data_IF_229947951121
#
_entry.id   IF_229947951121
#
_cell.length_a   1.000
_cell.length_b   1.000
_cell.length_c   1.000
_cell.angle_alpha   90.00
_cell.angle_beta   90.00
_cell.angle_gamma   90.00
#
_symmetry.space_group_name_H-M   'P 1'
#
loop_
_entity.id
_entity.type
_entity.pdbx_description
1 polymer ?
#
# COMPACT_ATOMS: atom_id res chain seq x y z
N UNK A 1 7.12 0.46 -12.67
CA UNK A 1 6.79 0.39 -14.27
C UNK A 1 6.80 -1.22 -14.67
N UNK A 2 6.22 -1.79 -15.30
CA UNK A 2 6.86 -2.75 -16.18
C UNK A 2 6.14 -2.68 -17.62
N UNK A 3 7.21 -3.08 -18.35
CA UNK A 3 6.76 -2.86 -19.86
C UNK A 3 6.93 -4.31 -20.65
N UNK A 4 5.97 -4.52 -21.58
CA UNK A 4 5.94 -6.22 -22.21
C UNK A 4 7.05 -6.16 -23.25
N UNK A 5 7.35 -7.08 -23.89
CA UNK A 5 8.54 -7.39 -24.72
C UNK A 5 7.59 -6.32 -25.98
N UNK A 6 6.62 -6.34 -26.39
CA UNK A 6 6.01 -5.66 -27.39
C UNK A 6 6.50 -3.85 -27.22
N UNK A 7 6.99 -3.39 -25.97
CA UNK A 7 7.11 -1.67 -25.70
C UNK A 7 5.58 -1.48 -25.17
N UNK A 8 4.49 -2.32 -24.81
CA UNK A 8 3.48 -1.65 -24.29
C UNK A 8 3.66 -1.75 -22.66
N UNK A 9 2.38 -0.75 -21.79
CA UNK A 9 2.86 -0.80 -20.54
C UNK A 9 2.34 -1.80 -19.59
N UNK A 10 2.41 -3.21 -19.54
CA UNK A 10 1.72 -4.18 -18.63
C UNK A 10 1.65 -3.39 -16.85
N UNK A 11 2.08 -2.96 -16.08
CA UNK A 11 1.94 -2.35 -15.06
C UNK A 11 2.65 -1.46 -14.44
N UNK A 12 2.04 -0.97 -13.11
CA UNK A 12 3.09 0.40 -12.48
C UNK A 12 2.43 0.08 -11.09
N UNK A 13 3.30 0.69 -10.68
CA UNK A 13 2.97 0.43 -8.86
C UNK A 13 3.88 1.87 -8.27
N UNK A 14 2.85 2.77 -7.58
CA UNK A 14 3.67 3.68 -6.82
C UNK A 14 3.36 4.52 -5.35
N UNK A 15 3.81 5.29 -4.71
CA UNK A 15 3.30 5.82 -3.76
C UNK A 15 4.62 7.48 -3.63
N UNK A 16 4.22 7.57 -2.34
CA UNK A 16 4.89 8.75 -1.83
C UNK A 16 5.31 8.83 -0.11
N UNK A 17 5.97 9.68 0.22
CA UNK A 17 6.44 9.89 1.62
C UNK A 17 5.00 11.02 2.32
N UNK A 18 4.52 9.74 3.10
CA UNK A 18 3.69 10.36 4.41
C UNK A 18 4.42 11.56 5.37
N UNK A 19 3.44 12.47 5.48
CA UNK A 19 3.87 14.22 6.02
C UNK A 19 2.29 14.37 6.22
N UNK A 20 2.69 15.22 7.10
CA UNK A 20 1.73 16.14 8.13
C UNK A 20 1.28 17.59 6.81
N UNK A 21 0.60 17.64 6.89
CA UNK A 21 -0.34 18.72 6.10
C UNK A 21 -0.53 18.07 4.56
N UNK A 22 -0.42 16.78 4.36
CA UNK A 22 -1.29 16.09 3.07
C UNK A 22 -2.49 15.82 3.15
N UNK A 23 -3.24 15.73 2.64
CA UNK A 23 -4.53 15.37 3.07
C UNK A 23 -5.18 13.55 3.59
N UNK A 24 -4.34 12.96 2.47
CA UNK A 24 -4.42 11.27 2.68
C UNK A 24 -3.84 11.00 4.93
N UNK A 25 -2.28 11.80 4.82
CA UNK A 25 -2.20 11.93 5.98
C UNK A 25 -2.69 11.84 6.96
N UNK A 26 -3.60 13.38 7.04
CA UNK A 26 -4.74 13.86 7.88
C UNK A 26 -6.02 12.67 8.01
N UNK A 27 -6.34 11.75 7.15
CA UNK A 27 -7.63 10.80 7.10
C UNK A 27 -7.08 9.65 7.63
N UNK A 28 -5.74 9.36 7.53
CA UNK A 28 -4.86 8.35 8.31
C UNK A 28 -4.51 8.16 9.83
N UNK A 29 -4.34 9.47 9.72
CA UNK A 29 -4.14 10.04 11.25
C UNK A 29 -5.15 10.19 12.08
N UNK A 30 -6.06 10.54 11.74
CA UNK A 30 -7.24 10.56 12.48
C UNK A 30 -8.21 8.78 12.58
N UNK A 31 -7.85 7.95 11.78
CA UNK A 31 -7.97 6.73 11.78
C UNK A 31 -7.01 6.13 12.99
N UNK A 32 -6.25 6.65 13.38
CA UNK A 32 -5.07 6.21 14.25
C UNK A 32 -5.44 7.06 16.11
N UNK A 33 -4.95 5.88 16.98
CA UNK A 33 -4.49 6.37 17.83
C UNK A 33 -3.18 7.38 17.99
N UNK A 34 -2.97 7.81 19.39
CA UNK A 34 -1.36 8.26 19.60
C UNK A 34 -0.08 6.75 19.19
N UNK A 35 -0.52 6.03 20.05
CA UNK A 35 0.88 4.90 19.84
C UNK A 35 0.67 4.29 18.39
N UNK A 36 -0.43 4.02 17.56
CA UNK A 36 -0.68 3.82 16.18
C UNK A 36 -0.16 4.77 15.50
N UNK A 37 -0.19 6.14 15.26
CA UNK A 37 0.20 7.55 14.44
C UNK A 37 1.74 6.78 14.41
N UNK A 38 2.03 7.05 15.36
CA UNK A 38 3.94 7.01 15.98
C UNK A 38 4.13 5.81 15.09
N UNK A 39 3.59 4.62 15.60
CA UNK A 39 4.22 3.20 14.89
C UNK A 39 4.38 3.23 13.34
N UNK A 40 3.14 4.04 13.01
CA UNK A 40 2.91 3.53 11.35
C UNK A 40 2.46 4.63 10.65
N UNK A 41 3.15 5.71 11.01
CA UNK A 41 2.80 7.17 10.24
C UNK A 41 3.71 8.72 10.53
N UNK A 42 4.86 8.08 11.73
CA UNK A 42 6.08 8.65 12.01
C UNK A 42 7.06 8.62 10.81
N UNK A 43 7.05 7.82 9.97
CA UNK A 43 8.14 8.01 9.21
C UNK A 43 7.79 6.60 8.21
N UNK A 44 6.98 7.19 7.29
CA UNK A 44 6.41 6.18 6.42
C UNK A 44 5.53 6.35 4.82
N UNK A 45 6.36 5.30 3.81
CA UNK A 45 5.67 5.45 2.89
C UNK A 45 4.00 5.30 2.52
N UNK A 46 3.32 6.01 2.23
CA UNK A 46 2.30 5.84 1.70
C UNK A 46 2.07 5.15 0.19
N UNK A 47 1.80 3.59 -0.02
CA UNK A 47 1.78 2.80 -1.38
C UNK A 47 0.03 3.17 -1.65
N UNK A 48 0.36 4.03 -2.65
CA UNK A 48 -1.13 4.64 -3.21
C UNK A 48 -1.42 3.71 -4.09
N UNK A 49 -1.42 3.25 -5.52
CA UNK A 49 -1.61 2.19 -6.47
C UNK A 49 -0.68 1.68 -6.99
N UNK A 50 -1.69 0.08 -7.47
CA UNK A 50 -1.11 -0.84 -8.36
C UNK A 50 -1.91 -1.04 -9.41
N UNK A 51 -1.51 -0.80 -10.58
CA UNK A 51 -2.10 -0.78 -11.76
C UNK A 51 -1.75 -2.15 -12.58
N UNK A 52 -2.20 -3.28 -12.76
CA UNK A 52 -1.88 -4.66 -13.96
C UNK A 52 -2.77 -4.69 -14.82
N UNK A 53 -2.31 -4.61 -16.21
CA UNK A 53 -3.29 -4.44 -17.44
C UNK A 53 -3.59 -5.85 -17.34
N UNK A 54 -5.50 -5.82 -17.86
CA UNK A 54 -5.76 -7.05 -17.82
C UNK A 54 -5.26 -8.81 -18.41
N UNK A 55 -4.60 -8.31 -19.79
CA UNK A 55 -3.56 -9.12 -20.36
C UNK A 55 -2.22 -10.03 -19.51
N UNK A 56 -2.03 -9.12 -18.70
CA UNK A 56 -0.47 -9.96 -17.70
C UNK A 56 -0.79 -9.70 -16.47
N UNK A 57 -2.41 -10.16 -15.79
CA UNK A 57 -2.78 -10.72 -14.89
C UNK A 57 -2.29 -12.25 -14.56
N UNK A 58 -2.70 -12.70 -13.41
CA UNK A 58 -2.48 -13.97 -13.02
C UNK A 58 -0.19 -14.75 -13.25
N UNK A 59 0.02 -13.43 -13.66
CA UNK A 59 1.39 -14.05 -14.31
C UNK A 59 2.45 -13.27 -13.31
N UNK A 60 1.78 -13.13 -11.90
CA UNK A 60 2.65 -12.44 -10.80
C UNK A 60 3.26 -11.71 -10.81
N UNK A 61 2.73 -10.68 -11.83
CA UNK A 61 3.51 -9.25 -12.02
C UNK A 61 3.00 -8.26 -10.86
N UNK A 62 2.08 -8.04 -10.34
CA UNK A 62 1.21 -7.50 -9.25
C UNK A 62 2.52 -7.73 -7.98
N UNK A 63 2.74 -8.96 -7.30
CA UNK A 63 3.54 -9.28 -6.75
C UNK A 63 4.78 -8.70 -6.78
N UNK A 64 5.54 -8.99 -8.11
CA UNK A 64 6.95 -7.93 -8.77
C UNK A 64 7.29 -6.81 -8.64
N UNK A 65 5.49 -6.06 -8.93
CA UNK A 65 5.48 -4.46 -8.78
C UNK A 65 5.66 -3.89 -7.19
N UNK A 66 4.82 -4.35 -6.48
CA UNK A 66 4.83 -4.27 -5.19
C UNK A 66 6.29 -4.18 -4.39
N UNK A 67 7.20 -5.85 -4.62
CA UNK A 67 7.85 -6.23 -4.26
C UNK A 67 8.86 -4.99 -4.49
N UNK A 68 9.23 -4.93 -5.80
CA UNK A 68 10.36 -3.63 -6.30
C UNK A 68 10.12 -2.56 -5.89
N UNK A 69 9.15 -2.23 -5.64
CA UNK A 69 8.70 -0.68 -5.32
C UNK A 69 9.36 -0.71 -3.75
N UNK A 70 8.49 -1.42 -2.89
CA UNK A 70 8.82 -1.38 -1.30
C UNK A 70 10.39 -2.03 -1.26
N UNK A 71 10.88 -2.16 -2.05
CA UNK A 71 12.44 -2.53 -1.36
C UNK A 71 13.39 -1.30 -1.82
N UNK A 72 12.94 -0.26 -2.41
CA UNK A 72 13.38 0.55 -2.81
C UNK A 72 12.80 1.86 -1.55
N UNK A 73 12.37 1.43 -1.03
CA UNK A 73 11.75 2.85 0.03
C UNK A 73 13.07 2.59 1.11
N UNK A 74 13.00 3.67 1.56
CA UNK A 74 14.06 4.01 2.99
C UNK A 74 13.41 4.53 4.56
N UNK A 75 11.97 4.66 4.14
CA UNK A 75 11.30 4.77 5.43
C UNK A 75 11.03 3.03 5.73
N UNK A 76 10.51 3.60 7.19
CA UNK A 76 10.75 2.30 8.12
C UNK A 76 9.20 1.59 8.64
N UNK A 77 7.97 2.54 7.74
CA UNK A 77 6.73 1.59 7.62
C UNK A 77 6.61 1.92 6.04
N UNK A 78 5.29 0.83 5.83
CA UNK A 78 4.76 1.05 4.68
C UNK A 78 3.14 1.54 4.96
N UNK A 79 2.17 1.59 4.60
CA UNK A 79 0.95 1.99 4.72
C UNK A 79 -0.10 1.92 3.61
N UNK A 80 -0.90 1.25 3.57
CA UNK A 80 -1.81 1.23 1.98
C UNK A 80 -3.34 1.24 2.31
N UNK A 81 -4.19 1.56 1.72
CA UNK A 81 -5.61 0.92 1.96
C UNK A 81 -6.10 0.68 0.84
N UNK A 82 -7.15 -0.18 0.93
CA UNK A 82 -8.06 -1.53 -0.35
C UNK A 82 -9.44 -1.23 0.66
N UNK A 83 -10.44 -1.56 -0.75
CA UNK A 83 -11.61 -1.43 -0.27
C UNK A 83 -11.42 -2.97 0.47
N UNK A 84 -12.70 -3.27 1.45
CA UNK A 84 -12.74 -4.35 2.62
C UNK A 84 -13.15 -5.29 1.49
N UNK A 85 -14.08 -5.23 0.06
CA UNK A 85 -14.75 -6.35 -0.06
C UNK A 85 -13.44 -6.41 -1.52
N UNK A 86 -12.74 -6.15 -1.71
CA UNK A 86 -11.52 -6.54 -2.59
C UNK A 86 -10.48 -7.71 -1.98
N UNK A 87 -11.59 -8.74 -1.90
CA UNK A 87 -10.84 -10.19 -1.87
C UNK A 87 -9.22 -10.24 -2.49
N UNK A 88 -8.53 -10.21 -3.78
CA UNK A 88 -7.68 -10.31 -4.40
C UNK A 88 -6.56 -9.57 -4.10
N UNK A 89 -6.65 -8.30 -4.10
CA UNK A 89 -5.94 -7.60 -3.39
C UNK A 89 -5.55 -7.31 -1.80
N UNK A 90 -6.45 -8.09 -1.30
CA UNK A 90 -6.10 -8.04 0.11
C UNK A 90 -4.99 -9.55 0.50
N UNK A 91 -6.10 -10.47 -0.26
CA UNK A 91 -5.10 -11.76 -0.47
C UNK A 91 -3.38 -11.61 -0.93
N UNK A 92 -2.89 -10.76 -1.79
CA UNK A 92 -1.75 -9.91 -2.22
C UNK A 92 -1.15 -9.57 -1.22
N UNK A 93 -1.35 -8.55 -0.47
CA UNK A 93 -1.36 -7.91 0.76
C UNK A 93 -0.84 -8.94 1.63
N UNK A 94 -1.67 -9.65 2.16
CA UNK A 94 -1.56 -10.27 3.05
C UNK A 94 -0.51 -12.16 2.67
N UNK A 95 -0.04 -12.07 1.55
CA UNK A 95 0.89 -13.06 0.95
C UNK A 95 1.88 -12.24 0.96
N UNK A 96 2.32 -11.40 1.16
CA UNK A 96 3.17 -10.25 1.23
C UNK A 96 3.58 -9.46 2.74
N UNK A 97 2.99 -10.18 3.20
CA UNK A 97 3.58 -10.14 4.59
C UNK A 97 2.80 -8.54 5.38
N UNK A 98 1.39 -8.18 4.20
CA UNK A 98 1.70 -6.79 5.53
C UNK A 98 0.57 -7.11 5.92
N UNK A 99 -0.17 -6.22 7.05
CA UNK A 99 -0.73 -6.85 8.48
C UNK A 99 -1.97 -6.13 8.54
N UNK A 100 -3.51 -6.22 8.80
CA UNK A 100 -4.39 -5.38 8.96
C UNK A 100 -4.11 -4.71 9.73
N UNK A 101 -4.56 -3.40 10.43
CA UNK A 101 -4.34 -2.03 10.81
C UNK A 101 -5.58 -1.89 11.56
N UNK A 102 -6.35 -1.57 10.80
CA UNK A 102 -7.73 -1.02 11.29
C UNK A 102 -8.54 -1.75 8.99
N UNK A 103 -9.72 -2.29 10.21
CA UNK A 103 -10.73 -2.92 8.80
C UNK A 103 -12.10 -2.34 9.24
N UNK A 104 -12.13 -0.79 9.19
CA UNK A 104 -12.99 0.31 9.48
C UNK A 104 -13.09 1.27 9.49
N UNK A 105 -11.96 1.86 8.32
CA UNK A 105 -11.92 2.83 7.51
C UNK A 105 -12.53 3.98 6.30
N UNK A 106 -12.94 4.97 6.28
CA UNK A 106 -14.15 5.46 5.68
C UNK A 106 -13.42 6.83 5.44
N UNK A 107 -12.77 6.91 3.98
CA UNK A 107 -11.82 8.24 3.65
C UNK A 107 -12.61 8.90 3.02
N UNK A 108 -14.28 8.34 2.46
CA UNK A 108 -14.85 8.99 1.93
C UNK A 108 -16.47 9.38 2.30
N UNK A 109 -16.35 9.08 3.94
CA UNK A 109 -18.00 8.51 4.49
C UNK A 109 -18.56 7.46 4.24
N UNK A 110 -19.60 7.07 4.63
CA UNK A 110 -20.29 6.02 5.50
C UNK A 110 -20.44 4.96 3.69
N UNK A 111 -20.12 5.19 3.04
CA UNK A 111 -20.79 4.48 1.67
C UNK A 111 -19.77 3.48 1.04
N UNK A 112 -18.57 3.65 1.65
CA UNK A 112 -17.33 2.36 1.27
C UNK A 112 -16.78 2.12 2.59
N UNK A 113 -16.19 1.23 2.81
CA UNK A 113 -15.36 0.55 3.67
C UNK A 113 -13.97 -0.12 3.34
N UNK A 114 -13.00 0.42 3.62
CA UNK A 114 -11.53 0.47 3.44
C UNK A 114 -11.12 -0.44 4.16
N UNK A 115 -10.07 -1.00 4.52
CA UNK A 115 -8.92 -1.76 5.30
C UNK A 115 -7.89 -0.92 5.46
N UNK A 116 -7.05 -0.51 6.55
CA UNK A 116 -5.82 0.26 6.60
C UNK A 116 -5.00 -0.88 6.65
N UNK A 117 -3.79 -1.33 6.00
CA UNK A 117 -3.16 -2.42 5.64
C UNK A 117 -1.29 -1.70 5.76
N UNK A 118 -1.07 -2.51 6.85
CA UNK A 118 0.96 -1.74 7.34
C UNK A 118 1.73 -2.73 7.21
N UNK A 119 3.12 -2.37 6.62
CA UNK A 119 4.61 -3.50 6.46
C UNK A 119 5.26 -2.50 7.20
N UNK A 120 6.42 -3.20 8.06
CA UNK A 120 7.35 -2.64 8.77
C UNK A 120 8.61 -2.97 7.61
N UNK A 121 9.34 -1.83 7.10
CA UNK A 121 10.52 -2.06 6.00
C UNK A 121 11.49 -2.31 6.30
N UNK A 122 12.20 -3.05 7.46
CA UNK A 122 13.32 -3.28 8.45
C UNK A 122 14.10 -3.67 7.02
N UNK A 123 15.30 -2.77 7.00
CA UNK A 123 16.15 -3.58 6.12
C UNK A 123 17.01 -4.04 6.96
N UNK A 124 17.01 -5.22 6.96
CA UNK A 124 18.27 -6.22 7.16
C UNK A 124 19.66 -5.70 6.47
N UNK A 125 19.87 -5.21 6.79
CA UNK A 125 21.40 -5.06 6.41
C UNK A 125 22.14 -6.56 6.84
N UNK A 126 22.63 -7.16 5.79
CA UNK A 126 23.53 -8.38 5.54
C UNK A 126 24.63 -8.02 4.83
#
# INVERSE_FOLDING_TARGET
MAISEQGEVAGYAYGYFSQPGQYYHGLLSNAFNPEEYQNWLGDCFEFVELGVHPAFRNQGLAKQLVTRLIDGVEHKTAVLTTQSNNAPARSLYEDLGWTCLNDAFYPNGNEESYVIMGKKLQKEYT
#
